data_IF_135028072120
#
_entry.id   IF_135028072120
#
_cell.length_a   1.000
_cell.length_b   1.000
_cell.length_c   1.000
_cell.angle_alpha   90.00
_cell.angle_beta   90.00
_cell.angle_gamma   90.00
#
_symmetry.space_group_name_H-M   'P 1'
#
loop_
_entity.id
_entity.type
_entity.pdbx_description
1 polymer ?
#
# COMPACT_ATOMS: atom_id res chain seq x y z
N UNK A 1 21.03 -14.83 8.79
CA UNK A 1 20.83 -14.34 7.15
C UNK A 1 20.34 -15.76 6.98
N UNK A 2 19.47 -16.54 6.34
CA UNK A 2 19.14 -17.20 5.59
C UNK A 2 18.80 -16.94 4.27
N UNK A 3 19.65 -17.61 3.05
CA UNK A 3 20.08 -17.46 1.87
C UNK A 3 19.11 -18.84 0.95
N UNK A 4 17.98 -18.39 0.42
CA UNK A 4 17.17 -19.25 -0.10
C UNK A 4 17.48 -19.21 -1.68
N UNK A 5 17.70 -20.17 -2.42
CA UNK A 5 18.30 -20.35 -3.69
C UNK A 5 16.69 -20.54 -4.77
N UNK A 6 16.06 -20.47 -4.01
CA UNK A 6 14.26 -20.74 -4.82
C UNK A 6 13.63 -18.96 -4.49
N UNK A 7 13.02 -18.07 -5.04
CA UNK A 7 12.04 -17.46 -4.92
C UNK A 7 10.93 -17.54 -4.87
N UNK A 8 10.10 -18.69 -4.63
CA UNK A 8 8.83 -19.44 -4.69
C UNK A 8 9.04 -19.61 -3.29
N UNK A 9 10.15 -20.27 -2.59
CA UNK A 9 10.17 -20.57 -1.33
C UNK A 9 10.80 -19.18 -0.53
N UNK A 10 10.95 -18.24 -1.04
CA UNK A 10 11.44 -17.12 -0.33
C UNK A 10 9.99 -16.48 -0.59
N UNK A 11 9.48 -16.44 -0.83
CA UNK A 11 7.95 -16.12 -1.14
C UNK A 11 7.06 -16.56 0.45
N UNK A 12 6.93 -17.85 0.27
CA UNK A 12 5.88 -18.95 0.85
C UNK A 12 6.72 -18.53 2.54
N UNK A 13 7.61 -18.60 2.73
CA UNK A 13 8.36 -18.03 3.68
C UNK A 13 7.92 -16.91 4.72
N UNK A 14 8.18 -15.75 3.20
CA UNK A 14 7.25 -13.86 3.78
C UNK A 14 6.25 -13.90 3.78
N UNK A 15 5.27 -14.62 3.35
CA UNK A 15 4.26 -14.93 3.87
C UNK A 15 3.64 -15.38 5.17
N UNK A 16 5.10 -16.26 5.88
CA UNK A 16 4.68 -16.47 7.23
C UNK A 16 5.60 -15.13 8.42
N UNK A 17 4.92 -14.38 8.67
CA UNK A 17 5.09 -13.14 8.98
C UNK A 17 5.74 -13.61 10.65
N UNK A 18 5.53 -14.98 11.33
CA UNK A 18 5.89 -15.67 12.51
C UNK A 18 6.17 -16.82 12.36
N UNK A 19 7.28 -17.81 12.49
CA UNK A 19 7.48 -18.63 12.51
C UNK A 19 8.06 -19.27 13.83
N UNK A 20 8.01 -20.63 14.15
CA UNK A 20 8.30 -21.39 15.52
C UNK A 20 9.78 -22.35 14.78
N UNK A 21 10.93 -22.03 14.72
CA UNK A 21 11.84 -22.72 14.38
C UNK A 21 12.75 -22.94 16.33
N UNK A 22 12.51 -24.58 16.02
CA UNK A 22 13.80 -25.19 17.23
C UNK A 22 12.69 -24.96 18.95
N UNK A 23 11.52 -24.81 18.61
CA UNK A 23 11.00 -24.43 19.78
C UNK A 23 11.13 -22.75 20.02
N UNK A 24 11.51 -21.75 19.27
CA UNK A 24 12.10 -20.17 19.64
C UNK A 24 10.92 -19.83 18.26
N UNK A 25 10.08 -18.91 18.58
CA UNK A 25 9.46 -17.55 17.98
C UNK A 25 10.33 -16.94 17.72
N UNK A 26 10.29 -16.83 16.10
CA UNK A 26 10.99 -16.05 14.93
C UNK A 26 10.10 -15.18 14.26
N UNK A 27 10.93 -14.30 13.81
CA UNK A 27 9.87 -13.42 13.13
C UNK A 27 10.49 -13.41 11.57
N UNK A 28 9.69 -13.60 10.31
CA UNK A 28 10.54 -13.18 9.10
C UNK A 28 10.47 -12.19 8.31
N UNK A 29 11.36 -11.54 8.31
CA UNK A 29 11.53 -10.47 7.64
C UNK A 29 12.96 -10.60 5.97
N UNK A 30 11.49 -10.17 4.86
CA UNK A 30 12.16 -10.49 3.79
C UNK A 30 12.90 -9.15 3.61
N UNK A 31 14.56 -9.24 3.76
CA UNK A 31 15.12 -8.33 3.25
C UNK A 31 14.90 -7.41 2.19
N UNK A 32 14.58 -8.13 0.84
CA UNK A 32 13.88 -7.43 -0.19
C UNK A 32 12.28 -6.67 0.27
N UNK A 33 12.49 -5.46 1.06
CA UNK A 33 11.32 -5.15 1.69
C UNK A 33 10.76 -4.44 0.08
N UNK A 34 9.68 -4.93 -0.94
CA UNK A 34 9.26 -4.85 -2.05
C UNK A 34 8.47 -3.61 -2.13
N UNK A 35 9.34 -2.73 -2.93
CA UNK A 35 8.35 -0.99 -3.07
C UNK A 35 7.04 -1.68 -3.47
N UNK A 36 6.03 -1.32 -2.58
CA UNK A 36 4.25 -1.21 -2.66
C UNK A 36 3.71 -0.36 -3.10
N UNK A 37 2.98 -0.48 -4.21
CA UNK A 37 2.04 0.48 -4.69
C UNK A 37 0.62 0.98 -4.14
N UNK A 38 0.62 2.18 -3.51
CA UNK A 38 -0.65 2.53 -2.32
C UNK A 38 -0.98 4.05 -4.00
N UNK A 39 -2.55 3.75 -3.98
CA UNK A 39 -3.11 4.46 -4.61
C UNK A 39 -4.15 5.17 -3.57
N UNK A 40 -3.99 6.04 -3.90
CA UNK A 40 -4.62 7.61 -2.72
C UNK A 40 -5.42 8.19 -4.31
N UNK A 41 -7.04 7.70 -3.99
CA UNK A 41 -7.80 8.65 -4.69
C UNK A 41 -8.65 9.93 -4.09
N UNK A 42 -9.25 10.60 -5.14
CA UNK A 42 -10.07 11.88 -4.53
C UNK A 42 -8.94 12.92 -3.92
N UNK A 43 -7.80 12.97 -4.35
CA UNK A 43 -7.00 13.69 -4.15
C UNK A 43 -7.30 15.17 -4.87
N UNK A 44 -8.01 16.22 -3.83
CA UNK A 44 -7.71 17.43 -4.99
C UNK A 44 -7.07 17.49 -5.85
N UNK A 45 -6.82 18.16 -6.91
CA UNK A 45 -5.63 18.59 -7.74
C UNK A 45 -4.75 19.78 -7.55
N UNK A 46 -5.41 20.46 -6.43
CA UNK A 46 -4.29 21.49 -5.56
C UNK A 46 -3.63 21.58 -4.44
N UNK A 47 -4.22 20.14 -4.22
CA UNK A 47 -3.26 19.45 -2.94
C UNK A 47 -1.36 19.38 -3.20
N UNK A 48 -0.75 19.79 -2.54
CA UNK A 48 0.58 19.33 -2.33
C UNK A 48 1.13 17.62 -2.24
N UNK A 49 2.62 17.69 -2.88
CA UNK A 49 2.15 15.58 -2.62
C UNK A 49 3.26 15.67 -1.31
N UNK A 50 3.84 16.96 -0.65
CA UNK A 50 4.35 16.75 0.36
C UNK A 50 3.36 16.87 1.57
N UNK A 51 1.99 17.37 1.40
CA UNK A 51 1.39 17.08 2.78
C UNK A 51 0.85 15.61 2.56
N UNK A 52 0.73 14.65 1.40
CA UNK A 52 0.65 13.62 1.35
C UNK A 52 1.66 12.38 1.80
N UNK A 53 2.79 12.56 1.49
CA UNK A 53 4.21 12.12 1.86
C UNK A 53 4.22 11.62 3.50
N UNK A 54 4.06 13.23 4.05
CA UNK A 54 4.59 13.32 5.47
C UNK A 54 3.21 12.12 6.35
N UNK A 55 2.09 11.97 5.62
CA UNK A 55 0.79 11.05 5.79
C UNK A 55 1.28 9.30 5.96
N UNK A 56 1.75 9.70 5.03
CA UNK A 56 2.23 8.21 4.38
C UNK A 56 3.72 7.62 4.74
N UNK A 57 4.43 8.52 5.04
CA UNK A 57 5.47 8.34 5.82
C UNK A 57 5.80 7.59 7.19
N UNK A 58 4.48 7.98 7.61
CA UNK A 58 4.56 6.91 9.57
C UNK A 58 4.40 5.63 8.91
N UNK A 59 4.21 4.95 7.95
CA UNK A 59 3.84 3.76 7.93
C UNK A 59 5.12 3.10 6.49
N UNK A 60 6.14 3.51 6.03
CA UNK A 60 7.29 3.45 5.40
C UNK A 60 7.76 4.27 5.10
N UNK A 61 8.71 4.24 4.22
CA UNK A 61 9.67 5.09 3.47
C UNK A 61 9.25 5.35 2.15
N UNK A 62 8.74 6.61 1.66
CA UNK A 62 8.32 7.06 0.33
C UNK A 62 9.47 6.96 -0.32
N UNK A 63 9.50 5.74 -1.69
CA UNK A 63 10.13 6.31 -2.43
C UNK A 63 10.29 7.13 -4.17
N UNK A 64 8.98 7.46 -4.37
CA UNK A 64 8.17 8.23 -5.17
C UNK A 64 6.89 8.15 -5.11
N UNK A 65 6.27 9.68 -5.72
CA UNK A 65 5.00 9.64 -6.08
C UNK A 65 4.46 10.22 -7.31
N UNK A 66 3.81 9.28 -8.07
CA UNK A 66 2.95 10.22 -9.35
C UNK A 66 1.65 10.06 -9.52
N UNK A 67 1.34 11.57 -9.98
CA UNK A 67 0.25 12.13 -10.59
C UNK A 67 -0.19 11.40 -11.46
N UNK A 68 -1.53 10.29 -11.16
CA UNK A 68 -2.14 9.42 -12.41
C UNK A 68 -3.24 10.80 -13.09
N UNK A 69 -2.64 11.19 -14.61
CA UNK A 69 -3.52 11.59 -15.41
C UNK A 69 -4.63 10.61 -15.67
N UNK A 70 -5.51 11.29 -16.78
CA UNK A 70 -6.46 11.41 -17.10
C UNK A 70 -6.25 10.01 -18.39
N UNK A 71 -6.56 8.55 -18.28
CA UNK A 71 -6.04 7.88 -19.53
C UNK A 71 -7.23 8.04 -21.13
N UNK A 72 -8.46 9.08 -20.43
CA UNK A 72 -9.42 9.03 -21.63
C UNK A 72 -8.84 10.08 -23.11
N UNK A 73 -8.96 9.32 -24.25
CA UNK A 73 -8.34 10.85 -25.08
C UNK A 73 -9.36 12.23 -24.81
N UNK A 74 -8.62 13.39 -25.14
CA UNK A 74 -9.27 14.10 -24.88
C UNK A 74 -9.23 14.72 -23.94
N UNK A 75 -8.59 13.76 -22.47
CA UNK A 75 -9.12 14.23 -21.50
C UNK A 75 -7.27 14.30 -20.41
N UNK A 76 -6.44 13.72 -21.91
CA UNK A 76 -5.10 13.37 -20.79
C UNK A 76 -4.02 14.77 -20.07
N UNK A 77 -4.54 16.02 -20.72
CA UNK A 77 -3.93 17.47 -20.17
C UNK A 77 -4.89 17.47 -18.50
N UNK A 78 -5.53 16.94 -18.36
CA UNK A 78 -5.98 17.02 -17.36
C UNK A 78 -5.41 16.28 -15.79
N UNK A 79 -5.59 17.66 -15.19
CA UNK A 79 -5.08 16.94 -13.76
C UNK A 79 -5.70 15.65 -12.95
N UNK A 80 -5.12 14.94 -12.79
CA UNK A 80 -5.90 13.78 -12.14
C UNK A 80 -6.24 14.07 -10.86
N UNK A 81 -7.27 12.86 -9.92
CA UNK A 81 -7.14 13.31 -8.56
C UNK A 81 -7.14 12.01 -8.16
N UNK A 82 -6.09 10.98 -8.37
CA UNK A 82 -5.36 9.92 -8.05
C UNK A 82 -3.46 10.26 -7.53
N UNK A 83 -3.20 9.76 -6.69
CA UNK A 83 -1.58 9.58 -6.32
C UNK A 83 -0.93 8.55 -6.44
N UNK A 84 -0.23 7.80 -6.78
CA UNK A 84 0.75 6.57 -7.12
C UNK A 84 1.55 6.86 -5.76
N UNK A 85 1.39 6.41 -4.65
CA UNK A 85 3.24 6.57 -3.97
C UNK A 85 3.76 5.38 -3.93
N UNK A 86 4.83 5.06 -3.97
CA UNK A 86 5.87 3.81 -4.28
C UNK A 86 6.40 3.95 -2.70
N UNK A 87 5.93 2.71 -1.91
CA UNK A 87 6.51 3.17 -0.24
C UNK A 87 7.11 1.76 0.23
N UNK A 88 8.83 1.69 1.19
CA UNK A 88 9.29 0.44 1.49
C UNK A 88 8.48 0.65 2.65
N UNK A 89 7.81 -0.27 3.32
CA UNK A 89 7.22 -0.35 4.51
C UNK A 89 8.26 -0.75 5.31
N UNK A 90 7.63 0.26 6.60
CA UNK A 90 8.73 0.28 7.98
C UNK A 90 8.92 -0.94 8.59
N UNK A 91 8.10 -2.51 8.75
CA UNK A 91 7.45 -3.35 8.87
C UNK A 91 6.42 -3.90 8.32
N UNK A 92 6.93 -5.03 8.10
CA UNK A 92 5.52 -6.04 7.26
C UNK A 92 4.22 -6.19 7.90
N UNK A 93 3.71 -5.36 8.80
CA UNK A 93 2.59 -4.98 9.21
C UNK A 93 1.97 -3.79 9.12
N UNK A 94 2.75 -2.93 8.65
CA UNK A 94 2.69 -1.10 8.60
C UNK A 94 1.79 -1.08 7.09
N UNK A 95 1.56 -1.73 6.63
CA UNK A 95 0.49 -1.78 5.76
C UNK A 95 -0.82 -2.12 5.84
N UNK A 96 -0.85 -3.05 6.27
CA UNK A 96 -2.80 -3.47 7.38
C UNK A 96 -2.87 -2.18 7.99
N UNK A 97 -2.26 -1.33 8.83
CA UNK A 97 -2.28 -0.58 9.63
C UNK A 97 -2.55 0.82 8.54
N UNK A 98 -2.60 0.85 7.37
CA UNK A 98 -2.91 1.79 6.65
C UNK A 98 -4.57 1.88 6.72
N UNK A 99 -5.19 3.13 6.93
CA UNK A 99 -6.52 2.99 6.94
C UNK A 99 -7.32 2.93 5.54
N UNK A 100 -8.19 2.62 5.27
CA UNK A 100 -9.01 2.42 3.64
C UNK A 100 -9.50 3.31 3.64
N UNK A 101 -9.94 4.68 4.22
CA UNK A 101 -10.35 6.07 4.44
C UNK A 101 -9.39 6.75 5.07
N UNK A 102 -9.15 8.22 4.78
CA UNK A 102 -8.81 9.08 5.49
C UNK A 102 -9.64 10.41 5.02
N UNK A 103 -8.80 11.31 5.99
CA UNK A 103 -9.18 12.49 6.02
C UNK A 103 -8.13 13.89 5.75
N UNK A 104 -7.96 14.53 4.06
CA UNK A 104 -6.75 15.79 4.18
C UNK A 104 -8.15 16.88 4.30
N UNK A 105 -7.26 17.72 4.65
CA UNK A 105 -7.73 19.24 4.55
C UNK A 105 -9.35 19.25 4.91
N UNK A 106 -9.90 18.33 5.68
CA UNK A 106 -11.15 18.12 5.57
C UNK A 106 -12.08 17.05 4.59
N UNK A 107 -11.51 16.75 3.30
CA UNK A 107 -12.02 16.05 2.35
C UNK A 107 -10.91 14.87 2.70
N UNK A 108 -12.60 13.57 2.14
CA UNK A 108 -12.28 12.21 2.39
C UNK A 108 -11.71 11.91 1.30
N UNK A 109 -10.58 10.86 1.47
CA UNK A 109 -9.79 10.14 0.16
C UNK A 109 -10.01 8.35 0.33
N UNK A 110 -9.86 7.82 -0.58
CA UNK A 110 -9.69 6.51 -0.45
C UNK A 110 -8.10 6.02 -0.72
N UNK A 111 -8.19 4.89 0.20
CA UNK A 111 -6.96 4.75 -0.15
C UNK A 111 -7.00 3.01 -0.50
N UNK A 112 -6.06 2.62 -1.41
CA UNK A 112 -5.92 1.44 -1.91
C UNK A 112 -4.61 0.65 -1.90
N UNK A 113 -4.53 -0.25 -1.09
CA UNK A 113 -3.21 -0.98 -1.15
C UNK A 113 -2.71 -2.15 -1.92
N UNK A 114 -1.91 -2.33 -2.60
CA UNK A 114 -1.42 -3.42 -3.25
C UNK A 114 -1.46 -4.31 -2.64
N UNK A 115 -2.35 -5.66 -3.30
CA UNK A 115 -2.16 -6.73 -2.00
C UNK A 115 -3.59 -6.93 -1.08
N UNK A 116 -3.42 -5.80 -0.80
CA UNK A 116 -4.98 -6.02 0.24
C UNK A 116 -6.43 -5.88 -0.22
N UNK A 117 -7.71 -6.40 0.28
CA UNK A 117 -8.89 -5.99 0.09
C UNK A 117 -8.98 -5.37 0.03
N UNK A 118 -10.13 -3.98 -1.07
CA UNK A 118 -10.19 -3.01 -1.20
C UNK A 118 -11.60 -3.29 0.31
N UNK A 119 -12.35 -1.79 0.93
CA UNK A 119 -13.26 -2.09 1.91
C UNK A 119 -14.86 -1.34 0.99
N UNK A 120 -15.74 -2.26 0.92
CA UNK A 120 -16.63 -1.59 0.64
C UNK A 120 -17.22 -0.73 1.33
N UNK A 121 -17.59 0.64 0.61
CA UNK A 121 -18.15 1.82 0.61
C UNK A 121 -19.28 1.67 1.52
N UNK A 122 -20.71 0.94 1.09
CA UNK A 122 -21.55 0.50 1.33
C UNK A 122 -21.76 -0.51 2.49
N UNK A 123 -21.05 -1.32 2.66
CA UNK A 123 -21.46 -2.06 4.16
C UNK A 123 -20.40 -1.74 4.94
N UNK A 124 -19.37 -0.86 5.07
CA UNK A 124 -17.65 -0.78 5.47
C UNK A 124 -16.97 -2.27 5.65
N UNK A 125 -16.91 -3.41 4.80
CA UNK A 125 -16.36 -4.46 5.10
C UNK A 125 -15.95 -4.96 4.02
N UNK A 126 -14.55 -5.81 3.93
CA UNK A 126 -14.15 -6.35 2.68
C UNK A 126 -14.86 -7.32 2.50
N UNK A 127 -15.67 -8.38 3.37
CA UNK A 127 -16.56 -9.83 2.82
C UNK A 127 -17.22 -9.83 1.56
N UNK A 128 -17.43 -8.42 1.03
CA UNK A 128 -18.27 -8.60 -0.69
C UNK A 128 -17.34 -9.13 -1.75
N UNK A 129 -16.02 -8.88 -1.23
CA UNK A 129 -14.95 -9.05 -2.40
C UNK A 129 -14.36 -10.59 -1.94
N UNK A 130 -14.39 -11.54 -3.28
CA UNK A 130 -14.11 -12.46 -3.26
C UNK A 130 -12.63 -12.50 -2.90
N UNK A 131 -11.80 -13.37 -2.36
CA UNK A 131 -10.59 -13.15 -1.65
C UNK A 131 -9.72 -13.60 -2.91
N UNK A 132 -10.08 -13.67 -3.92
CA UNK A 132 -8.51 -13.37 -5.20
C UNK A 132 -7.95 -12.16 -5.75
N UNK A 133 -7.39 -11.92 -5.76
CA UNK A 133 -6.43 -10.67 -6.11
C UNK A 133 -4.97 -11.02 -6.63
#
# INVERSE_FOLDING_TARGET
MATFTSEENTQQLAAHSEITLKGRWCLVINPNHSEIALKVHWVLPKVPDELLIRQVERFGQVQRVVRKGWQKPGLAHMTGTTRVFHVIPSTPTSLEAIPHQATINGNAILIKVTGRLPLCLHCYSTKHYPEKL
#
